data_IF_916038526045
#
_entry.id   IF_916038526045
#
_cell.length_a   1.000
_cell.length_b   1.000
_cell.length_c   1.000
_cell.angle_alpha   90.00
_cell.angle_beta   90.00
_cell.angle_gamma   90.00
#
_symmetry.space_group_name_H-M   'P 1'
#
loop_
_entity.id
_entity.type
_entity.pdbx_description
1 polymer ?
#
# COMPACT_ATOMS: atom_id res chain seq x y z
N UNK A 1 9.28 10.99 43.50
CA UNK A 1 10.22 11.39 42.87
C UNK A 1 9.99 12.91 42.72
N UNK A 2 10.88 13.65 43.07
CA UNK A 2 10.46 15.40 42.81
C UNK A 2 11.49 15.32 41.50
N UNK A 3 10.68 15.97 40.27
CA UNK A 3 10.87 15.91 39.08
C UNK A 3 11.98 17.19 39.01
N UNK A 4 13.35 16.81 38.38
CA UNK A 4 14.22 18.14 38.24
C UNK A 4 13.64 18.90 37.30
N UNK A 5 13.00 19.96 37.33
CA UNK A 5 12.77 21.13 36.46
C UNK A 5 13.72 21.47 35.65
N UNK A 6 13.76 20.80 34.28
CA UNK A 6 14.35 21.28 33.46
C UNK A 6 14.64 22.91 32.89
N UNK A 7 15.80 23.08 33.05
CA UNK A 7 16.11 24.90 33.13
C UNK A 7 15.92 25.12 31.50
N UNK A 8 14.75 25.72 31.28
CA UNK A 8 14.15 26.96 30.29
C UNK A 8 15.51 27.79 29.58
N UNK A 9 15.48 27.43 28.32
CA UNK A 9 16.56 28.20 27.66
C UNK A 9 16.38 29.95 28.21
N UNK A 10 17.70 30.29 27.96
CA UNK A 10 18.00 32.01 28.34
C UNK A 10 17.50 32.80 27.14
N UNK A 11 17.13 33.80 27.58
CA UNK A 11 16.93 34.92 26.16
C UNK A 11 18.46 35.00 26.08
N UNK A 12 18.65 34.80 24.83
CA UNK A 12 19.91 35.71 24.33
C UNK A 12 20.39 36.90 24.62
N UNK A 13 19.68 38.12 23.44
CA UNK A 13 19.61 38.89 23.91
C UNK A 13 19.90 39.67 25.31
N UNK A 14 19.22 39.32 26.21
CA UNK A 14 19.13 39.41 28.12
C UNK A 14 20.70 38.84 28.24
N UNK A 15 21.41 37.72 28.29
CA UNK A 15 22.00 37.25 28.71
C UNK A 15 23.64 38.19 28.47
N UNK A 16 23.52 38.53 26.96
CA UNK A 16 24.44 39.52 27.18
C UNK A 16 24.42 40.93 28.03
N UNK A 17 23.20 41.01 28.41
CA UNK A 17 23.15 42.26 29.43
C UNK A 17 22.99 41.98 30.94
N UNK A 18 23.31 40.55 31.04
CA UNK A 18 23.43 39.61 32.87
C UNK A 18 21.78 39.74 32.63
N UNK A 19 20.79 40.15 32.54
CA UNK A 19 19.44 39.64 32.40
C UNK A 19 19.00 38.45 32.57
N UNK A 20 19.28 37.73 33.48
CA UNK A 20 18.83 36.02 33.26
C UNK A 20 17.12 35.77 33.15
N UNK A 21 16.59 36.68 31.92
CA UNK A 21 14.97 36.63 31.39
C UNK A 21 15.38 35.17 30.79
N UNK A 22 14.41 34.33 31.24
CA UNK A 22 14.02 33.01 30.58
C UNK A 22 12.95 33.26 29.17
N UNK A 23 13.85 32.79 28.14
CA UNK A 23 13.11 32.97 26.85
C UNK A 23 11.82 32.46 27.01
N UNK A 24 10.44 32.84 25.80
CA UNK A 24 9.21 32.78 25.68
C UNK A 24 8.41 32.14 24.24
N UNK A 25 9.35 32.71 23.47
CA UNK A 25 9.77 32.80 21.59
C UNK A 25 11.21 32.36 21.40
N UNK A 26 10.93 31.61 20.10
CA UNK A 26 11.79 31.25 19.68
C UNK A 26 11.77 31.76 18.44
N UNK A 27 12.63 32.78 17.38
CA UNK A 27 12.80 33.35 16.04
C UNK A 27 13.63 31.79 15.07
N UNK A 28 12.59 31.46 13.68
CA UNK A 28 12.92 30.21 13.54
C UNK A 28 13.96 30.90 11.93
N UNK A 29 14.24 32.23 12.30
CA UNK A 29 14.81 32.98 11.25
C UNK A 29 16.21 33.50 11.89
N UNK A 30 15.96 33.80 12.85
CA UNK A 30 17.34 34.20 13.96
C UNK A 30 18.01 32.93 14.39
N UNK A 31 17.27 31.89 14.42
CA UNK A 31 17.49 30.74 15.56
C UNK A 31 18.13 31.21 16.92
N UNK A 32 17.33 32.44 17.15
CA UNK A 32 17.64 33.03 18.57
C UNK A 32 16.59 32.62 19.63
N UNK A 33 16.55 32.53 20.73
CA UNK A 33 15.65 33.00 21.85
C UNK A 33 15.26 34.12 22.32
N UNK A 34 14.23 34.68 22.52
CA UNK A 34 13.76 35.80 23.02
C UNK A 34 13.02 35.71 24.53
N UNK A 35 13.00 36.77 25.67
CA UNK A 35 12.08 36.81 26.42
C UNK A 35 10.85 37.94 25.95
N UNK A 36 9.61 38.15 26.18
CA UNK A 36 8.84 38.45 25.91
C UNK A 36 9.10 40.43 25.50
N UNK A 37 10.09 40.75 26.36
CA UNK A 37 10.60 42.38 25.50
C UNK A 37 11.28 42.33 24.39
N UNK A 38 12.42 41.18 24.61
CA UNK A 38 13.42 41.17 23.36
C UNK A 38 12.30 40.70 22.22
N UNK A 39 11.48 39.92 22.40
CA UNK A 39 10.50 39.58 21.09
C UNK A 39 10.11 40.86 20.81
N UNK A 40 8.84 41.50 21.55
CA UNK A 40 8.55 42.77 20.74
C UNK A 40 9.68 43.88 20.58
N UNK A 41 10.64 44.10 21.01
CA UNK A 41 11.69 44.46 20.05
C UNK A 41 12.02 44.21 18.74
N UNK A 42 12.40 42.61 18.73
CA UNK A 42 12.77 41.79 17.71
C UNK A 42 11.90 42.28 16.27
N UNK A 43 10.69 41.78 17.22
CA UNK A 43 9.15 42.13 15.98
C UNK A 43 8.99 43.32 15.56
N UNK A 44 9.77 44.49 16.07
CA UNK A 44 9.24 46.04 15.51
C UNK A 44 10.36 46.58 14.85
N UNK A 45 11.52 45.88 14.99
CA UNK A 45 12.67 46.29 13.39
C UNK A 45 12.20 45.50 12.33
N UNK A 46 12.06 46.93 11.15
CA UNK A 46 11.80 46.42 9.61
C UNK A 46 12.28 45.23 9.16
N UNK A 47 13.87 44.84 9.59
CA UNK A 47 14.34 43.81 9.31
C UNK A 47 13.97 41.94 9.76
N UNK A 48 13.15 42.04 10.24
CA UNK A 48 12.72 41.28 11.14
C UNK A 48 10.91 41.05 11.18
N UNK A 49 10.37 42.01 10.65
CA UNK A 49 9.36 41.66 10.87
C UNK A 49 8.47 41.01 9.73
N UNK A 50 9.06 40.13 8.90
CA UNK A 50 8.66 38.75 8.55
C UNK A 50 9.31 37.80 9.10
N UNK A 51 9.63 37.42 10.06
CA UNK A 51 10.48 36.77 10.67
C UNK A 51 9.15 35.79 11.35
N UNK A 52 9.81 34.36 11.21
CA UNK A 52 8.24 33.45 11.76
C UNK A 52 8.84 33.98 13.40
N UNK A 53 7.99 33.50 14.26
CA UNK A 53 8.10 33.24 15.76
C UNK A 53 7.54 32.38 16.19
N UNK A 54 8.15 30.96 17.10
CA UNK A 54 6.99 30.12 17.46
C UNK A 54 7.18 30.28 19.39
N UNK A 55 6.36 30.03 19.92
CA UNK A 55 6.68 30.04 20.98
C UNK A 55 7.20 28.82 21.83
N UNK A 56 8.10 28.67 23.02
CA UNK A 56 8.96 27.56 23.32
C UNK A 56 8.38 26.20 23.06
N UNK A 57 7.16 26.32 23.62
CA UNK A 57 6.45 25.38 23.80
C UNK A 57 5.97 24.46 22.48
N UNK A 58 6.03 25.33 21.32
CA UNK A 58 6.07 24.75 20.00
C UNK A 58 7.71 24.63 19.83
N UNK A 59 8.58 24.52 19.95
CA UNK A 59 10.01 23.91 19.68
C UNK A 59 10.37 23.34 20.03
N UNK A 60 10.46 23.27 22.05
CA UNK A 60 10.90 22.01 22.62
C UNK A 60 10.20 20.55 22.22
N UNK A 61 10.67 19.52 21.94
CA UNK A 61 10.07 18.46 21.21
C UNK A 61 9.95 18.01 22.75
N UNK A 62 8.50 18.18 22.91
CA UNK A 62 7.31 17.93 24.10
C UNK A 62 8.71 16.68 24.66
N UNK A 63 9.11 16.63 25.84
CA UNK A 63 8.92 15.41 26.86
C UNK A 63 7.79 15.11 27.58
N UNK A 64 6.41 15.56 27.07
CA UNK A 64 5.04 14.68 27.04
C UNK A 64 5.30 13.29 26.52
N UNK A 65 4.44 12.82 27.20
CA UNK A 65 4.46 11.56 26.84
C UNK A 65 2.59 11.35 26.88
N UNK A 66 2.34 10.41 26.18
CA UNK A 66 0.92 10.19 25.89
C UNK A 66 0.35 9.77 27.17
N UNK A 67 -0.05 11.01 27.96
CA UNK A 67 -0.88 10.50 29.26
C UNK A 67 -1.78 9.95 30.19
N UNK A 68 -2.46 9.27 28.99
CA UNK A 68 -3.43 8.04 29.29
C UNK A 68 -2.24 6.43 28.62
N UNK A 69 -1.11 6.20 27.99
CA UNK A 69 0.00 5.94 27.95
C UNK A 69 0.53 5.70 28.86
N UNK A 70 1.33 6.33 29.28
CA UNK A 70 2.16 6.93 30.34
C UNK A 70 1.85 6.09 31.46
N UNK A 71 0.44 6.19 31.72
CA UNK A 71 -0.15 5.69 33.01
C UNK A 71 0.08 3.51 33.02
N UNK A 72 0.01 3.90 31.89
CA UNK A 72 -0.32 2.48 31.51
C UNK A 72 1.40 1.52 30.96
N UNK A 73 2.24 2.05 31.37
CA UNK A 73 3.64 2.05 30.90
C UNK A 73 3.55 1.65 29.42
N UNK A 74 2.78 2.11 28.08
CA UNK A 74 2.99 1.93 26.98
C UNK A 74 3.66 3.35 26.61
N UNK A 75 5.16 3.07 26.10
CA UNK A 75 6.30 4.33 25.93
C UNK A 75 5.69 4.59 24.14
N UNK A 76 4.94 5.33 24.28
CA UNK A 76 4.38 6.16 22.93
C UNK A 76 4.83 7.51 22.90
N UNK A 77 5.21 7.92 21.72
CA UNK A 77 5.69 9.34 21.49
C UNK A 77 4.45 10.05 21.55
N UNK A 78 3.85 10.97 21.69
CA UNK A 78 2.65 11.66 20.80
C UNK A 78 2.75 12.59 20.04
N UNK A 79 1.70 12.49 19.16
CA UNK A 79 1.74 12.37 17.76
C UNK A 79 1.08 13.92 17.74
N UNK A 80 -0.38 14.34 18.41
CA UNK A 80 -1.57 14.65 18.49
C UNK A 80 -1.49 15.47 20.29
N UNK A 81 -1.92 16.66 20.06
CA UNK A 81 -2.27 17.79 21.36
C UNK A 81 -3.96 18.06 20.80
N UNK A 82 -4.27 18.17 22.16
CA UNK A 82 -5.76 18.31 22.24
C UNK A 82 -5.94 19.93 23.08
N UNK A 83 -6.57 20.50 22.15
CA UNK A 83 -6.24 22.41 22.31
C UNK A 83 -7.57 22.32 23.79
N UNK A 84 -8.32 21.74 23.72
CA UNK A 84 -9.17 22.20 25.05
C UNK A 84 -8.76 21.57 26.21
N UNK A 85 -8.37 20.22 26.13
CA UNK A 85 -7.73 19.31 27.32
C UNK A 85 -6.43 19.62 27.80
N UNK A 86 -5.41 19.96 26.69
CA UNK A 86 -4.04 20.39 26.99
C UNK A 86 -3.34 19.34 27.15
N UNK A 87 -4.22 17.77 26.19
CA UNK A 87 -3.28 16.80 26.44
C UNK A 87 -2.55 16.38 25.51
N UNK A 88 -1.72 15.44 25.58
CA UNK A 88 -0.49 15.03 24.48
C UNK A 88 -1.24 13.70 23.79
N UNK A 89 -1.45 12.96 23.08
CA UNK A 89 -1.93 11.82 22.40
C UNK A 89 -1.20 11.32 21.85
N UNK A 90 -1.21 10.05 21.69
CA UNK A 90 -0.71 9.26 20.35
C UNK A 90 -1.69 8.89 19.48
N UNK A 91 -1.38 8.49 18.39
CA UNK A 91 -2.76 7.91 17.26
C UNK A 91 -3.69 7.42 17.78
N UNK A 92 -3.66 6.03 18.89
CA UNK A 92 -4.60 5.32 19.09
C UNK A 92 -5.53 5.95 20.30
N UNK A 93 -4.74 6.90 21.49
CA UNK A 93 -5.43 7.90 22.38
C UNK A 93 -5.94 8.88 21.84
N UNK A 94 -5.86 9.38 20.81
CA UNK A 94 -6.70 10.34 20.02
C UNK A 94 -8.02 9.82 19.81
N UNK A 95 -7.80 8.52 18.87
CA UNK A 95 -9.18 7.81 18.42
C UNK A 95 -10.22 7.49 19.61
N UNK A 96 -9.56 7.28 20.81
CA UNK A 96 -10.07 6.69 22.31
C UNK A 96 -10.95 8.27 22.67
N UNK A 97 -10.22 9.32 22.83
CA UNK A 97 -10.32 10.04 23.21
C UNK A 97 -11.12 11.30 22.04
N UNK A 98 -11.62 11.16 20.91
CA UNK A 98 -12.23 11.87 20.27
C UNK A 98 -13.70 10.99 20.23
N UNK A 99 -13.50 9.36 21.01
CA UNK A 99 -14.56 8.48 20.39
C UNK A 99 -15.44 8.92 22.24
N UNK A 100 -15.17 9.32 23.10
CA UNK A 100 -16.01 9.63 24.62
C UNK A 100 -16.79 11.13 24.45
N UNK A 101 -17.92 10.58 24.79
CA UNK A 101 -19.14 11.90 25.36
C UNK A 101 -18.80 13.27 25.44
N UNK A 102 -17.49 13.05 26.42
CA UNK A 102 -17.44 14.41 26.85
C UNK A 102 -16.28 15.19 25.87
N UNK A 103 -15.62 14.46 25.21
CA UNK A 103 -14.30 15.16 24.26
C UNK A 103 -15.06 15.68 22.91
N UNK A 104 -16.46 15.09 22.71
CA UNK A 104 -16.90 15.83 21.39
C UNK A 104 -16.99 17.05 20.90
N UNK A 105 -15.99 17.33 19.79
CA UNK A 105 -15.86 18.69 19.29
C UNK A 105 -14.68 19.37 20.07
N UNK A 106 -14.06 18.86 20.49
CA UNK A 106 -12.11 19.16 20.82
C UNK A 106 -11.55 19.01 20.06
N UNK A 107 -10.54 19.96 19.64
CA UNK A 107 -10.14 20.41 18.82
C UNK A 107 -8.52 19.64 18.69
N UNK A 108 -7.99 19.00 18.20
CA UNK A 108 -7.16 18.36 17.66
C UNK A 108 -5.97 18.68 16.79
N UNK A 109 -4.74 19.49 17.60
CA UNK A 109 -3.51 19.68 16.59
C UNK A 109 -2.55 18.62 16.66
N UNK A 110 -2.18 18.26 15.40
CA UNK A 110 -0.96 17.52 15.31
C UNK A 110 0.07 18.11 15.70
N UNK A 111 1.03 16.92 16.17
CA UNK A 111 2.24 17.83 17.16
C UNK A 111 3.20 17.40 15.65
N UNK A 112 4.30 18.24 15.05
CA UNK A 112 5.58 18.07 14.49
C UNK A 112 6.35 16.71 15.01
N UNK A 113 5.68 15.87 14.02
CA UNK A 113 6.61 14.55 14.27
C UNK A 113 8.30 14.67 13.62
N UNK A 114 9.12 14.35 14.19
CA UNK A 114 10.35 14.11 13.91
C UNK A 114 10.47 13.86 12.60
N UNK A 115 10.77 14.23 11.51
CA UNK A 115 11.32 13.38 10.16
C UNK A 115 12.67 12.73 10.94
N UNK A 116 12.64 11.15 10.09
CA UNK A 116 14.22 10.61 9.95
C UNK A 116 14.77 11.19 9.18
N UNK A 117 15.95 11.07 9.09
CA UNK A 117 16.98 11.25 8.62
C UNK A 117 16.87 10.00 7.42
N UNK A 118 16.85 10.48 6.06
CA UNK A 118 17.15 9.46 4.81
C UNK A 118 17.88 8.61 4.51
N UNK A 119 18.85 8.86 4.52
CA UNK A 119 19.90 8.14 4.46
C UNK A 119 19.86 6.83 5.50
N UNK A 120 19.73 7.65 6.71
CA UNK A 120 20.10 6.54 7.63
C UNK A 120 18.83 5.55 7.82
N UNK A 121 17.48 5.84 7.40
CA UNK A 121 16.23 4.98 7.88
C UNK A 121 16.80 3.91 6.81
N UNK A 122 17.46 4.23 5.03
CA UNK A 122 17.71 3.30 3.98
C UNK A 122 18.85 2.55 5.18
N UNK A 123 19.46 2.73 5.83
CA UNK A 123 20.34 1.72 6.58
C UNK A 123 20.29 1.10 8.02
N UNK A 124 18.77 1.40 8.17
CA UNK A 124 17.77 1.21 9.48
C UNK A 124 18.82 1.54 10.69
N UNK A 125 19.53 2.88 11.17
CA UNK A 125 19.94 3.50 12.28
C UNK A 125 19.02 4.07 12.64
N UNK A 126 17.99 4.92 12.06
CA UNK A 126 16.44 5.64 12.36
C UNK A 126 16.93 7.01 12.76
N UNK A 127 18.12 7.58 12.93
CA UNK A 127 18.28 8.68 13.27
C UNK A 127 17.63 10.19 12.70
N UNK A 128 17.45 10.88 13.42
CA UNK A 128 16.59 12.20 13.58
C UNK A 128 16.65 13.08 12.28
N UNK A 129 15.92 13.78 11.40
CA UNK A 129 16.93 14.97 10.56
C UNK A 129 16.65 16.02 11.31
N UNK A 130 17.71 16.43 11.10
CA UNK A 130 18.46 18.07 11.65
C UNK A 130 18.47 19.51 10.77
N UNK A 131 18.77 18.73 9.80
CA UNK A 131 18.90 19.68 8.06
C UNK A 131 18.27 19.15 7.00
N UNK A 132 18.15 19.97 6.39
CA UNK A 132 17.78 19.90 4.85
C UNK A 132 18.70 20.93 3.93
N UNK A 133 18.61 20.05 2.56
CA UNK A 133 19.62 21.15 1.31
C UNK A 133 18.63 22.55 1.37
N UNK A 134 19.18 23.54 0.72
CA UNK A 134 18.43 24.30 0.64
C UNK A 134 18.47 24.20 -1.40
N UNK A 135 19.38 24.40 -1.62
CA UNK A 135 20.03 24.36 -3.23
C UNK A 135 19.40 22.97 -3.81
N UNK A 136 18.91 22.03 -3.31
CA UNK A 136 18.64 20.24 -3.84
C UNK A 136 17.44 20.67 -4.52
N UNK A 137 16.83 20.57 -5.84
CA UNK A 137 15.96 20.16 -6.38
C UNK A 137 15.04 19.46 -5.51
N UNK A 138 14.86 18.34 -5.40
CA UNK A 138 14.41 17.67 -4.15
C UNK A 138 15.22 17.28 -2.85
N UNK A 139 15.20 18.45 -1.81
CA UNK A 139 15.99 18.28 -0.75
C UNK A 139 15.23 17.20 0.17
N UNK A 140 16.44 16.30 0.69
CA UNK A 140 16.01 15.29 1.54
C UNK A 140 16.56 15.74 3.00
N UNK A 141 15.76 15.18 4.27
CA UNK A 141 16.00 15.37 5.36
C UNK A 141 16.95 14.02 5.95
N UNK A 142 18.15 15.30 6.77
CA UNK A 142 19.13 14.79 7.29
C UNK A 142 19.60 14.80 8.12
N UNK A 143 19.96 14.11 9.00
CA UNK A 143 21.03 14.09 10.51
C UNK A 143 22.05 14.82 10.06
N UNK A 144 22.99 15.51 11.28
CA UNK A 144 23.66 16.35 11.27
C UNK A 144 25.13 15.25 10.44
N UNK A 145 25.70 14.17 10.85
CA UNK A 145 26.41 13.14 10.02
C UNK A 145 25.92 13.17 8.53
N UNK A 146 25.10 13.10 8.07
CA UNK A 146 24.54 13.03 6.95
C UNK A 146 24.24 14.23 5.31
N UNK A 147 24.03 15.41 6.98
CA UNK A 147 24.14 16.47 6.33
C UNK A 147 25.57 17.12 6.17
N UNK A 148 27.01 16.76 6.73
CA UNK A 148 28.20 16.69 6.53
C UNK A 148 28.57 16.03 5.42
N UNK A 149 28.29 14.75 5.29
CA UNK A 149 28.54 13.53 4.35
C UNK A 149 28.37 14.57 2.97
N UNK A 150 26.77 15.22 2.24
CA UNK A 150 26.14 15.52 2.08
C UNK A 150 26.78 16.89 1.43
N UNK A 151 27.48 17.90 2.05
CA UNK A 151 28.30 18.97 1.86
C UNK A 151 29.80 18.04 1.37
N UNK A 152 30.06 16.96 1.20
CA UNK A 152 31.75 16.93 0.77
C UNK A 152 31.55 15.54 -0.13
N UNK A 153 30.39 15.69 -0.96
CA UNK A 153 30.20 14.97 -2.32
C UNK A 153 30.65 16.34 -2.90
N UNK A 154 30.89 15.71 -4.10
CA UNK A 154 31.63 16.88 -5.54
C UNK A 154 30.32 17.81 -6.01
N UNK A 155 29.64 16.71 -6.08
CA UNK A 155 28.18 17.46 -6.78
C UNK A 155 27.32 18.44 -5.96
N UNK A 156 27.47 18.64 -4.66
CA UNK A 156 26.79 19.26 -3.66
C UNK A 156 27.55 20.03 -2.92
N UNK A 157 28.94 19.77 -2.87
CA UNK A 157 30.14 20.78 -2.43
C UNK A 157 30.06 21.90 -1.44
N UNK A 158 29.08 22.43 -2.16
CA UNK A 158 29.35 24.30 -1.61
C UNK A 158 27.41 24.47 -1.48
N UNK A 159 26.65 23.39 -1.27
CA UNK A 159 24.83 23.61 -0.85
C UNK A 159 25.38 23.99 0.26
N UNK A 160 23.64 25.28 0.42
CA UNK A 160 23.78 25.41 2.05
C UNK A 160 22.62 24.68 2.54
N UNK A 161 22.88 24.47 4.05
CA UNK A 161 22.22 23.41 4.99
C UNK A 161 21.47 24.90 5.52
N UNK A 162 19.80 24.38 5.92
CA UNK A 162 18.82 24.55 7.50
C UNK A 162 18.95 23.78 7.65
N UNK A 163 19.13 24.33 8.94
CA UNK A 163 18.58 23.77 10.29
C UNK A 163 17.41 24.06 11.26
N UNK A 164 16.63 24.47 10.62
CA UNK A 164 15.11 24.94 10.74
C UNK A 164 14.30 23.97 10.75
N UNK A 165 14.27 23.74 12.07
CA UNK A 165 13.50 22.17 12.37
C UNK A 165 11.82 22.63 12.00
N UNK A 166 11.41 24.02 12.12
CA UNK A 166 9.94 24.04 11.58
C UNK A 166 9.72 24.27 9.93
N UNK A 167 10.61 24.52 9.15
CA UNK A 167 11.12 24.04 7.93
C UNK A 167 11.07 23.10 7.13
N UNK A 168 11.54 22.05 7.80
CA UNK A 168 11.83 20.55 7.69
C UNK A 168 10.61 20.34 7.93
N UNK A 169 9.95 20.43 9.37
CA UNK A 169 8.84 19.65 9.65
C UNK A 169 7.70 19.94 8.78
N UNK A 170 7.17 21.18 8.42
CA UNK A 170 6.34 21.80 7.53
C UNK A 170 6.70 21.44 6.10
N UNK A 171 7.95 21.21 5.75
CA UNK A 171 8.06 20.70 3.91
C UNK A 171 7.53 19.50 3.79
N UNK A 172 8.12 18.50 5.14
CA UNK A 172 7.95 16.90 4.86
C UNK A 172 7.11 16.53 5.31
N UNK A 173 6.19 16.82 6.11
CA UNK A 173 4.67 16.70 6.64
C UNK A 173 3.65 17.14 5.21
N UNK A 174 4.02 18.04 4.56
CA UNK A 174 3.21 18.27 3.70
C UNK A 174 3.60 17.22 2.84
N UNK A 175 4.43 16.78 2.17
CA UNK A 175 4.90 15.83 1.38
C UNK A 175 4.62 14.17 1.84
N UNK A 176 4.28 13.88 2.87
CA UNK A 176 3.66 12.95 3.37
C UNK A 176 2.26 13.16 3.55
N UNK A 177 1.65 14.18 3.97
CA UNK A 177 0.54 14.21 3.66
C UNK A 177 -0.47 14.11 2.02
N UNK A 178 0.45 14.58 1.61
CA UNK A 178 0.36 14.63 -0.14
C UNK A 178 0.52 12.88 -0.56
N UNK A 179 1.20 12.46 0.09
CA UNK A 179 1.30 10.65 -0.41
C UNK A 179 0.66 10.10 -0.03
N UNK A 180 0.60 10.01 1.29
CA UNK A 180 -1.01 9.55 2.23
C UNK A 180 -2.16 9.37 1.96
N UNK A 181 -2.48 10.70 1.23
CA UNK A 181 -3.56 11.17 0.68
C UNK A 181 -3.99 10.55 -0.77
N UNK A 182 -2.90 10.55 -1.82
CA UNK A 182 -2.79 9.42 -2.59
C UNK A 182 -2.93 8.13 -2.64
N UNK A 183 -2.25 7.81 -1.17
CA UNK A 183 -2.41 5.91 -0.96
C UNK A 183 -4.03 6.29 -0.38
N UNK A 184 -4.61 7.02 0.34
CA UNK A 184 -6.06 6.93 0.59
C UNK A 184 -7.14 6.84 -0.74
N UNK A 185 -6.88 7.97 -1.23
CA UNK A 185 -7.83 8.10 -2.55
C UNK A 185 -7.63 6.54 -3.50
N UNK A 186 -6.17 6.14 -3.69
CA UNK A 186 -5.69 4.58 -4.61
C UNK A 186 -6.31 3.68 -3.46
N UNK A 187 -6.67 3.91 -2.23
CA UNK A 187 -7.38 2.54 -1.29
C UNK A 187 -8.75 2.95 -1.73
N UNK A 188 -8.85 3.99 -1.52
CA UNK A 188 -10.80 4.69 -1.74
C UNK A 188 -11.47 4.07 -3.02
N UNK A 189 -10.27 4.42 -4.65
CA UNK A 189 -10.86 4.10 -5.70
C UNK A 189 -10.71 2.34 -5.37
N UNK A 190 -9.90 1.32 -5.19
CA UNK A 190 -9.90 0.24 -4.76
C UNK A 190 -11.03 -0.41 -3.88
N UNK A 191 -11.47 0.86 -2.92
CA UNK A 191 -13.07 0.19 -2.04
C UNK A 191 -13.92 0.69 -2.44
N UNK A 192 -13.91 1.62 -3.50
CA UNK A 192 -15.21 1.97 -4.13
C UNK A 192 -15.28 1.19 -5.34
N UNK A 193 -14.19 0.28 -5.90
CA UNK A 193 -14.28 -1.02 -6.69
C UNK A 193 -14.37 -2.22 -6.25
N UNK A 194 -14.36 -2.38 -4.85
CA UNK A 194 -14.57 -3.14 -3.63
C UNK A 194 -16.35 -2.88 -3.61
N UNK A 195 -16.53 -1.72 -3.68
CA UNK A 195 -17.88 -1.32 -2.61
C UNK A 195 -19.03 -2.14 -4.43
N UNK A 196 -18.84 -1.48 -5.16
CA UNK A 196 -19.74 -2.11 -6.32
C UNK A 196 -19.08 -4.14 -6.36
N UNK A 197 -18.78 -4.65 -6.06
CA UNK A 197 -18.49 -5.92 -5.61
C UNK A 197 -18.62 -6.30 -4.62
N UNK A 198 -19.59 -5.60 -3.20
CA UNK A 198 -19.50 -6.37 -2.20
C UNK A 198 -21.28 -5.52 -2.06
N UNK A 199 -21.65 -6.37 -2.90
CA UNK A 199 -23.28 -6.61 -2.67
C UNK A 199 -23.06 -7.96 -2.12
N UNK A 200 -22.58 -8.65 -1.18
CA UNK A 200 -22.79 -9.74 -0.74
C UNK A 200 -23.74 -10.18 -0.20
N UNK A 201 -24.53 -10.83 -1.29
CA UNK A 201 -24.83 -12.21 -0.68
C UNK A 201 -24.18 -12.96 -0.79
N UNK A 202 -23.33 -13.77 -0.03
CA UNK A 202 -23.20 -15.13 0.06
C UNK A 202 -23.20 -15.66 -1.19
N UNK A 203 -21.88 -15.35 -1.92
CA UNK A 203 -21.92 -16.42 -3.43
C UNK A 203 -22.11 -18.01 -3.03
N UNK A 204 -22.81 -18.41 -3.06
CA UNK A 204 -23.01 -19.90 -2.80
C UNK A 204 -22.68 -20.28 -4.49
N UNK A 205 -21.41 -20.94 -4.83
CA UNK A 205 -21.21 -21.48 -6.14
C UNK A 205 -22.30 -21.92 -6.23
N UNK A 206 -22.83 -22.15 -7.46
CA UNK A 206 -24.14 -22.58 -8.23
C UNK A 206 -24.27 -24.46 -8.01
N UNK A 207 -25.04 -24.91 -6.99
CA UNK A 207 -25.14 -26.27 -6.69
C UNK A 207 -25.79 -26.83 -8.04
N UNK A 208 -25.82 -28.11 -8.56
CA UNK A 208 -26.14 -28.79 -8.80
C UNK A 208 -27.59 -29.93 -8.68
N UNK A 209 -28.39 -29.43 -9.14
CA UNK A 209 -29.83 -29.54 -8.22
C UNK A 209 -30.17 -30.47 -8.40
N UNK A 210 -29.76 -31.94 -9.46
CA UNK A 210 -30.18 -33.06 -9.31
C UNK A 210 -28.78 -33.95 -8.04
N UNK A 211 -28.17 -33.18 -7.67
CA UNK A 211 -27.28 -34.07 -6.93
C UNK A 211 -27.41 -33.20 -5.49
N UNK A 212 -28.19 -31.51 -5.31
CA UNK A 212 -28.53 -31.43 -4.18
C UNK A 212 -29.82 -32.46 -3.83
N UNK A 213 -31.10 -32.85 -4.59
CA UNK A 213 -31.95 -33.72 -4.49
C UNK A 213 -31.71 -35.10 -3.86
N UNK A 214 -30.65 -35.38 -3.92
CA UNK A 214 -29.92 -37.06 -3.27
C UNK A 214 -28.83 -36.55 -2.14
N UNK A 215 -28.83 -35.41 -1.75
CA UNK A 215 -28.26 -35.14 -0.74
C UNK A 215 -26.74 -35.00 -0.69
N UNK A 216 -26.21 -34.95 -1.84
CA UNK A 216 -24.60 -34.86 -2.24
C UNK A 216 -24.09 -33.59 -3.14
N UNK A 217 -24.67 -32.06 -2.43
CA UNK A 217 -24.29 -31.28 -3.74
C UNK A 217 -23.19 -31.00 -4.13
N UNK A 218 -23.30 -31.09 -5.59
CA UNK A 218 -22.31 -30.87 -6.59
C UNK A 218 -21.85 -29.93 -7.30
N UNK A 219 -20.91 -29.03 -7.18
CA UNK A 219 -20.63 -27.79 -8.02
C UNK A 219 -21.65 -27.69 -9.74
N UNK A 220 -22.43 -27.18 -9.84
CA UNK A 220 -22.51 -27.11 -11.43
C UNK A 220 -21.96 -26.53 -12.38
N UNK A 221 -22.18 -27.09 -13.16
CA UNK A 221 -21.00 -26.18 -14.18
C UNK A 221 -21.79 -25.92 -15.49
N UNK A 222 -22.96 -26.99 -15.54
CA UNK A 222 -23.82 -26.30 -16.90
C UNK A 222 -25.34 -25.98 -16.31
N UNK A 223 -25.68 -25.72 -17.21
CA UNK A 223 -27.22 -24.58 -17.62
C UNK A 223 -28.12 -25.25 -18.52
N UNK A 224 -29.34 -26.14 -18.19
CA UNK A 224 -30.00 -26.47 -19.15
C UNK A 224 -31.21 -25.52 -19.16
N UNK A 225 -31.51 -25.02 -20.15
CA UNK A 225 -32.17 -23.71 -20.98
C UNK A 225 -33.95 -24.24 -20.88
N UNK A 226 -34.70 -25.38 -21.48
CA UNK A 226 -35.13 -26.04 -21.56
C UNK A 226 -35.93 -26.45 -20.24
N UNK A 227 -35.39 -27.07 -19.40
CA UNK A 227 -35.70 -27.36 -18.20
C UNK A 227 -35.41 -26.16 -17.01
N UNK A 228 -34.38 -25.20 -17.28
CA UNK A 228 -34.05 -24.13 -16.25
C UNK A 228 -33.43 -24.54 -14.83
N UNK A 229 -33.05 -25.86 -15.07
CA UNK A 229 -32.24 -26.70 -13.92
C UNK A 229 -30.33 -26.72 -14.44
N UNK A 230 -29.81 -26.55 -13.14
CA UNK A 230 -28.09 -26.68 -13.40
C UNK A 230 -27.96 -27.65 -13.27
N UNK A 231 -26.13 -28.76 -13.55
CA UNK A 231 -25.73 -29.75 -13.73
C UNK A 231 -24.66 -29.42 -13.58
N UNK A 232 -24.19 -30.61 -12.45
CA UNK A 232 -22.54 -30.57 -12.74
C UNK A 232 -22.60 -31.88 -13.80
N UNK A 233 -21.39 -32.09 -14.27
CA UNK A 233 -20.90 -33.10 -15.45
C UNK A 233 -21.39 -34.53 -15.46
N UNK A 234 -21.54 -34.89 -14.35
CA UNK A 234 -22.33 -36.84 -14.29
C UNK A 234 -23.84 -36.23 -14.72
N UNK A 235 -24.41 -35.73 -14.39
CA UNK A 235 -25.62 -35.21 -14.37
C UNK A 235 -26.56 -34.76 -15.54
N UNK A 236 -25.35 -33.87 -15.88
CA UNK A 236 -25.67 -33.35 -17.64
C UNK A 236 -25.50 -34.54 -18.57
N UNK A 237 -24.62 -35.47 -18.36
CA UNK A 237 -24.67 -36.66 -19.53
C UNK A 237 -26.21 -37.38 -18.99
N UNK A 238 -26.54 -37.41 -18.29
CA UNK A 238 -28.11 -38.32 -18.12
C UNK A 238 -28.89 -37.80 -18.02
N UNK A 239 -28.86 -36.09 -18.24
CA UNK A 239 -29.78 -35.43 -18.98
C UNK A 239 -29.94 -35.89 -20.46
N UNK A 240 -29.03 -35.59 -21.14
CA UNK A 240 -28.60 -36.00 -22.77
C UNK A 240 -29.06 -36.89 -23.06
N UNK A 241 -29.17 -37.77 -22.25
CA UNK A 241 -29.25 -39.44 -22.65
C UNK A 241 -30.80 -39.73 -22.82
N UNK A 242 -31.30 -39.03 -21.84
CA UNK A 242 -32.94 -39.41 -22.03
C UNK A 242 -33.91 -38.71 -22.81
N UNK A 243 -34.70 -39.89 -23.20
CA UNK A 243 -35.53 -39.34 -24.39
C UNK A 243 -36.06 -38.20 -24.34
N UNK A 244 -36.59 -37.72 -23.45
CA UNK A 244 -37.42 -36.63 -22.89
C UNK A 244 -36.35 -35.38 -23.38
N UNK A 245 -35.17 -35.60 -22.96
CA UNK A 245 -34.23 -34.35 -23.04
C UNK A 245 -32.88 -34.17 -23.35
N UNK A 246 -33.10 -35.27 -24.77
CA UNK A 246 -32.08 -35.62 -25.39
C UNK A 246 -31.84 -34.14 -27.02
N UNK A 247 -32.60 -33.18 -26.83
CA UNK A 247 -32.72 -32.26 -27.74
C UNK A 247 -32.34 -31.05 -26.77
N UNK A 248 -32.37 -31.07 -25.24
CA UNK A 248 -32.39 -29.42 -24.84
C UNK A 248 -31.24 -28.96 -24.77
N UNK A 249 -31.09 -27.60 -24.89
CA UNK A 249 -29.97 -26.64 -25.10
C UNK A 249 -29.15 -26.42 -23.74
N UNK A 250 -28.11 -27.02 -23.95
CA UNK A 250 -27.30 -26.63 -22.57
C UNK A 250 -25.79 -25.54 -23.12
N UNK A 251 -25.99 -24.61 -21.79
CA UNK A 251 -25.15 -23.62 -21.32
C UNK A 251 -23.65 -23.87 -20.47
N UNK A 252 -22.79 -23.70 -20.59
CA UNK A 252 -21.59 -23.73 -19.45
C UNK A 252 -21.90 -22.30 -18.76
N UNK A 253 -21.85 -23.03 -17.44
CA UNK A 253 -21.64 -21.68 -16.09
C UNK A 253 -20.67 -21.68 -15.59
N UNK A 254 -19.93 -20.09 -16.23
CA UNK A 254 -18.53 -19.79 -15.68
C UNK A 254 -18.34 -19.84 -14.46
N UNK A 255 -16.95 -20.28 -13.53
CA UNK A 255 -16.38 -20.71 -12.41
C UNK A 255 -15.74 -19.59 -11.82
N UNK A 256 -15.61 -18.89 -12.62
CA UNK A 256 -14.07 -17.33 -12.13
C UNK A 256 -14.83 -16.43 -12.23
N UNK A 257 -15.56 -16.25 -11.15
CA UNK A 257 -16.40 -14.81 -11.38
C UNK A 257 -15.55 -13.29 -10.80
N UNK A 258 -14.22 -13.30 -10.81
CA UNK A 258 -13.46 -12.91 -10.21
C UNK A 258 -12.77 -12.14 -11.29
N UNK A 259 -12.66 -12.07 -12.49
CA UNK A 259 -12.00 -11.43 -13.52
C UNK A 259 -11.96 -11.85 -15.32
N UNK A 260 -13.73 -12.50 -15.22
CA UNK A 260 -13.87 -12.91 -16.35
C UNK A 260 -14.76 -12.03 -17.45
N UNK A 261 -13.88 -11.09 -18.13
CA UNK A 261 -14.51 -10.23 -18.95
C UNK A 261 -16.01 -10.76 -19.87
N UNK A 262 -17.07 -10.23 -20.05
CA UNK A 262 -18.18 -11.28 -20.54
C UNK A 262 -18.02 -10.44 -22.32
N UNK A 263 -18.35 -11.06 -22.90
CA UNK A 263 -19.15 -11.18 -24.52
C UNK A 263 -19.95 -10.19 -24.59
N UNK A 264 -19.65 -8.77 -24.94
CA UNK A 264 -20.27 -8.02 -25.27
C UNK A 264 -21.71 -8.24 -25.95
N UNK A 265 -21.53 -8.58 -27.21
CA UNK A 265 -22.56 -9.33 -28.48
C UNK A 265 -23.10 -10.34 -27.84
N UNK A 266 -23.11 -11.32 -26.82
CA UNK A 266 -23.80 -12.28 -26.09
C UNK A 266 -24.49 -11.87 -25.33
N UNK A 267 -23.95 -10.77 -24.48
CA UNK A 267 -24.55 -10.31 -23.05
C UNK A 267 -26.07 -9.64 -23.85
N UNK A 268 -25.99 -8.61 -25.06
CA UNK A 268 -27.24 -8.43 -25.77
C UNK A 268 -28.45 -9.47 -25.90
N UNK A 269 -28.01 -10.83 -25.94
CA UNK A 269 -29.10 -11.82 -25.96
C UNK A 269 -29.07 -12.73 -24.85
N UNK A 270 -28.77 -11.97 -23.31
CA UNK A 270 -28.96 -12.60 -22.49
C UNK A 270 -27.89 -14.05 -22.12
N UNK A 271 -27.07 -14.60 -23.08
CA UNK A 271 -26.16 -15.51 -22.56
C UNK A 271 -24.96 -14.73 -21.94
N UNK A 272 -24.26 -15.18 -20.81
CA UNK A 272 -23.33 -14.83 -20.71
C UNK A 272 -22.22 -16.19 -21.07
N UNK A 273 -20.65 -15.54 -21.88
CA UNK A 273 -19.98 -16.12 -22.54
C UNK A 273 -18.63 -15.27 -21.78
N UNK A 274 -17.54 -15.92 -21.27
CA UNK A 274 -16.64 -15.16 -21.61
C UNK A 274 -16.13 -14.68 -22.84
N UNK A 275 -15.36 -13.15 -23.20
CA UNK A 275 -14.88 -12.55 -23.69
C UNK A 275 -13.29 -12.91 -23.68
N UNK A 276 -12.83 -13.74 -24.96
CA UNK A 276 -11.50 -14.23 -25.17
C UNK A 276 -11.06 -12.86 -26.33
N UNK A 277 -11.34 -12.19 -26.66
CA UNK A 277 -10.97 -11.03 -27.69
C UNK A 277 -11.78 -9.79 -27.67
N UNK A 278 -10.77 -8.48 -28.06
CA UNK A 278 -11.28 -6.97 -27.82
C UNK A 278 -10.64 -6.88 -29.25
N UNK A 279 -11.98 -5.95 -29.79
CA UNK A 279 -11.95 -5.35 -31.35
C UNK A 279 -11.41 -3.82 -30.63
N UNK A 280 -10.08 -3.43 -31.21
CA UNK A 280 -9.82 -1.78 -30.48
C UNK A 280 -10.35 -1.20 -31.51
N UNK A 281 -11.00 -1.43 -32.51
CA UNK A 281 -12.07 -0.56 -33.26
C UNK A 281 -13.72 0.02 -32.90
N UNK A 282 -13.91 -0.80 -31.90
CA UNK A 282 -15.24 -1.01 -32.00
C UNK A 282 -15.52 -0.92 -30.24
N UNK A 283 -14.25 -1.17 -29.43
CA UNK A 283 -14.39 -1.12 -28.00
C UNK A 283 -14.97 -2.46 -27.20
N UNK A 284 -15.35 -3.25 -28.35
CA UNK A 284 -16.29 -4.65 -27.93
C UNK A 284 -15.73 -5.92 -27.39
N UNK A 285 -16.13 -6.37 -26.33
CA UNK A 285 -15.16 -7.70 -26.07
C UNK A 285 -16.07 -8.95 -26.53
N UNK A 286 -15.21 -9.39 -26.74
CA UNK A 286 -15.78 -10.36 -27.67
C UNK A 286 -15.59 -12.13 -27.52
N UNK A 287 -16.27 -12.75 -27.17
CA UNK A 287 -16.05 -14.71 -27.45
C UNK A 287 -15.40 -15.36 -28.82
N UNK A 288 -15.20 -16.68 -28.55
CA UNK A 288 -14.44 -16.78 -29.76
C UNK A 288 -15.55 -17.02 -30.89
N UNK A 289 -16.73 -16.92 -30.63
CA UNK A 289 -17.90 -17.43 -31.77
C UNK A 289 -18.12 -15.79 -32.55
N UNK A 290 -18.43 -15.00 -31.31
CA UNK A 290 -18.50 -13.57 -31.77
C UNK A 290 -17.27 -12.98 -32.68
N UNK A 291 -16.43 -13.29 -32.28
CA UNK A 291 -15.23 -12.53 -33.16
C UNK A 291 -15.09 -13.05 -34.22
N UNK A 292 -15.35 -14.04 -34.82
CA UNK A 292 -15.62 -14.67 -36.31
C UNK A 292 -17.02 -14.02 -36.96
N UNK A 293 -17.77 -14.04 -36.19
CA UNK A 293 -18.91 -13.30 -36.65
C UNK A 293 -18.51 -11.82 -37.08
N UNK A 294 -18.05 -10.76 -36.49
CA UNK A 294 -17.90 -9.65 -36.18
C UNK A 294 -16.37 -9.75 -37.26
N UNK A 295 -15.59 -10.53 -37.78
CA UNK A 295 -14.61 -10.56 -38.56
C UNK A 295 -15.03 -10.82 -40.54
N UNK A 296 -16.29 -11.54 -40.29
CA UNK A 296 -17.04 -12.13 -41.28
C UNK A 296 -17.96 -10.77 -41.94
N UNK A 297 -18.35 -9.73 -41.37
CA UNK A 297 -19.35 -8.92 -41.34
C UNK A 297 -18.31 -7.65 -42.30
N UNK A 298 -18.99 -7.55 -43.44
CA UNK A 298 -18.08 -6.50 -44.22
C UNK A 298 -17.47 -4.87 -43.52
N UNK A 299 -18.20 -4.62 -42.70
CA UNK A 299 -17.97 -3.24 -41.99
C UNK A 299 -16.98 -3.65 -40.81
N UNK A 300 -16.40 -4.81 -40.58
CA UNK A 300 -15.18 -4.81 -39.25
C UNK A 300 -14.72 -6.23 -40.10
N UNK A 301 -14.46 -5.88 -40.94
CA UNK A 301 -13.06 -7.41 -41.88
C UNK A 301 -12.03 -6.58 -41.54
N UNK A 302 -11.59 -5.62 -41.58
CA UNK A 302 -10.32 -5.07 -41.26
C UNK A 302 -10.07 -4.52 -39.81
N UNK A 303 -10.85 -4.80 -39.09
CA UNK A 303 -10.93 -4.34 -37.58
C UNK A 303 -9.79 -5.11 -36.69
N UNK A 304 -9.19 -4.60 -35.74
CA UNK A 304 -7.32 -4.91 -35.47
C UNK A 304 -8.37 -5.37 -33.84
N UNK A 305 -8.24 -6.99 -33.94
CA UNK A 305 -8.90 -8.22 -32.62
C UNK A 305 -7.98 -8.49 -32.10
N UNK A 306 -7.03 -8.18 -30.92
CA UNK A 306 -6.92 -8.23 -30.29
C UNK A 306 -7.49 -9.89 -28.91
N UNK A 307 -6.49 -10.61 -28.84
CA UNK A 307 -6.71 -12.15 -27.93
C UNK A 307 -6.33 -10.69 -26.58
N UNK A 308 -7.88 -11.24 -25.63
CA UNK A 308 -7.44 -10.81 -24.62
C UNK A 308 -6.99 -11.78 -23.77
N UNK A 309 -5.66 -11.80 -23.31
CA UNK A 309 -4.70 -12.36 -22.88
C UNK A 309 -5.16 -12.45 -21.56
N UNK A 310 -5.61 -13.06 -20.82
CA UNK A 310 -5.13 -13.47 -18.95
C UNK A 310 -4.40 -13.07 -18.99
N UNK A 311 -4.90 -11.66 -17.78
CA UNK A 311 -4.36 -11.17 -16.87
C UNK A 311 -2.91 -10.31 -17.76
N UNK A 312 -2.92 -8.88 -17.78
CA UNK A 312 -1.88 -7.72 -17.88
C UNK A 312 -0.68 -8.57 -16.82
N UNK A 313 0.40 -9.10 -17.22
CA UNK A 313 1.34 -9.30 -16.49
C UNK A 313 2.17 -8.02 -16.28
N UNK A 314 1.99 -7.67 -15.40
CA UNK A 314 3.46 -5.89 -15.08
C UNK A 314 4.72 -6.41 -14.95
N UNK A 315 5.24 -5.55 -15.21
CA UNK A 315 6.88 -5.60 -15.00
C UNK A 315 6.91 -5.38 -12.87
N UNK A 316 7.39 -6.39 -12.36
CA UNK A 316 7.51 -5.88 -11.13
C UNK A 316 8.58 -4.99 -10.56
N UNK A 317 9.83 -4.74 -11.34
CA UNK A 317 10.20 -3.25 -10.89
C UNK A 317 9.72 -2.14 -11.34
N UNK A 318 9.24 -1.95 -12.51
CA UNK A 318 7.90 -0.88 -12.65
C UNK A 318 7.40 -0.52 -11.80
N UNK A 319 6.32 -1.51 -11.32
CA UNK A 319 5.51 -1.43 -10.46
C UNK A 319 5.74 -0.66 -8.90
N UNK A 320 7.34 -1.56 -8.56
CA UNK A 320 7.90 -0.61 -7.39
C UNK A 320 8.42 0.41 -7.12
N UNK A 321 8.49 1.51 -8.72
CA UNK A 321 8.70 2.73 -9.17
C UNK A 321 7.39 3.48 -9.39
N UNK A 322 6.01 2.86 -9.22
CA UNK A 322 5.17 3.60 -9.36
C UNK A 322 4.43 3.45 -11.10
N UNK A 323 5.37 2.92 -12.10
CA UNK A 323 5.10 2.87 -13.28
C UNK A 323 4.75 2.03 -13.46
N UNK A 324 3.81 1.46 -14.78
CA UNK A 324 2.19 0.73 -15.21
C UNK A 324 2.80 -0.31 -16.70
N UNK A 325 4.74 -0.61 -16.82
CA UNK A 325 4.79 -1.20 -17.77
C UNK A 325 4.13 -2.67 -17.74
N UNK A 326 3.89 -3.00 -18.77
CA UNK A 326 3.83 -4.03 -19.41
C UNK A 326 5.14 -4.95 -19.28
N UNK A 327 4.86 -6.13 -18.60
CA UNK A 327 6.33 -7.32 -18.95
C UNK A 327 6.12 -8.27 -20.20
N UNK A 328 7.15 -8.15 -20.76
CA UNK A 328 7.46 -9.42 -21.93
C UNK A 328 8.18 -10.09 -21.62
N UNK A 329 8.63 -10.47 -20.62
CA UNK A 329 9.34 -11.59 -20.15
C UNK A 329 9.35 -11.55 -18.59
N UNK A 330 9.91 -13.07 -18.69
CA UNK A 330 10.52 -13.00 -17.09
C UNK A 330 11.99 -14.11 -17.43
N UNK A 331 12.74 -14.09 -15.83
CA UNK A 331 13.65 -14.56 -16.18
C UNK A 331 13.94 -15.69 -15.77
N UNK A 332 14.52 -17.06 -16.55
CA UNK A 332 14.48 -18.26 -16.28
C UNK A 332 15.52 -18.56 -15.34
N UNK A 333 16.60 -18.05 -14.75
CA UNK A 333 17.65 -18.33 -13.67
C UNK A 333 17.47 -17.69 -12.35
N UNK A 334 16.61 -17.46 -12.10
CA UNK A 334 16.31 -16.17 -11.07
C UNK A 334 15.94 -17.59 -10.19
N UNK A 335 16.03 -17.48 -8.77
CA UNK A 335 15.12 -18.15 -7.66
C UNK A 335 13.85 -18.20 -7.65
N UNK A 336 13.97 -16.71 -7.85
CA UNK A 336 12.05 -15.83 -8.15
C UNK A 336 12.10 -15.25 -9.39
N UNK A 337 11.71 -15.66 -10.12
CA UNK A 337 11.33 -15.51 -11.49
C UNK A 337 10.35 -14.41 -11.64
N UNK A 338 10.96 -13.07 -12.15
CA UNK A 338 10.04 -11.96 -12.08
C UNK A 338 9.90 -11.55 -13.14
N UNK A 339 8.58 -11.15 -13.59
CA UNK A 339 8.03 -10.55 -14.58
C UNK A 339 8.59 -9.30 -15.01
N UNK A 340 9.16 -9.17 -16.28
CA UNK A 340 9.83 -7.79 -16.53
C UNK A 340 9.21 -7.15 -17.87
N UNK A 341 9.72 -6.11 -18.05
CA UNK A 341 9.26 -5.49 -19.33
C UNK A 341 10.62 -5.28 -19.98
N UNK A 342 10.64 -4.89 -21.64
CA UNK A 342 12.22 -5.13 -21.84
C UNK A 342 13.27 -4.29 -21.57
N UNK A 343 12.88 -3.30 -21.09
CA UNK A 343 13.89 -2.43 -20.08
C UNK A 343 14.27 -2.52 -19.47
N UNK A 344 13.53 -3.03 -17.96
CA UNK A 344 14.06 -3.70 -17.13
C UNK A 344 14.81 -5.04 -17.23
N UNK A 345 14.30 -5.92 -17.86
CA UNK A 345 15.03 -7.47 -18.29
C UNK A 345 16.79 -6.73 -18.99
N UNK A 346 16.73 -5.71 -19.57
CA UNK A 346 18.39 -5.42 -20.28
C UNK A 346 18.90 -5.03 -19.04
N UNK A 347 18.36 -3.77 -18.08
CA UNK A 347 18.70 -3.82 -16.82
C UNK A 347 19.69 -4.86 -15.75
N UNK A 348 18.43 -5.88 -15.84
CA UNK A 348 18.50 -7.30 -15.08
C UNK A 348 19.91 -7.84 -15.42
N UNK A 349 20.33 -7.88 -17.16
CA UNK A 349 21.58 -8.67 -17.40
C UNK A 349 22.87 -7.75 -17.36
N UNK A 350 22.30 -6.38 -17.41
CA UNK A 350 23.76 -5.69 -16.64
C UNK A 350 24.18 -5.70 -15.39
N UNK A 351 23.58 -6.39 -14.41
CA UNK A 351 23.84 -6.73 -13.26
C UNK A 351 25.14 -7.80 -13.28
N UNK A 352 26.30 -7.42 -12.90
CA UNK A 352 27.51 -9.12 -13.06
C UNK A 352 27.10 -9.70 -12.60
N UNK A 353 25.94 -10.37 -11.73
CA UNK A 353 25.82 -11.47 -10.97
C UNK A 353 24.88 -12.12 -12.06
N UNK A 354 24.18 -11.32 -13.30
CA UNK A 354 22.83 -11.87 -13.91
C UNK A 354 23.37 -11.90 -15.75
N UNK A 355 24.68 -11.57 -15.66
CA UNK A 355 24.84 -11.34 -17.22
C UNK A 355 24.65 -12.77 -18.01
N UNK A 356 24.76 -13.86 -17.85
CA UNK A 356 23.66 -14.76 -17.90
C UNK A 356 22.86 -15.79 -18.36
N UNK A 357 22.05 -14.65 -17.95
CA UNK A 357 20.33 -15.10 -17.56
C UNK A 357 19.85 -15.23 -18.45
N UNK A 358 19.28 -16.54 -18.81
CA UNK A 358 18.14 -16.83 -19.90
C UNK A 358 17.21 -16.13 -19.58
N UNK A 359 15.86 -15.37 -20.54
CA UNK A 359 14.54 -15.07 -20.42
C UNK A 359 13.80 -15.95 -21.16
N UNK A 360 12.58 -16.17 -20.73
CA UNK A 360 11.79 -16.89 -21.74
C UNK A 360 10.66 -15.48 -22.20
N UNK A 361 10.20 -15.51 -22.90
CA UNK A 361 9.21 -14.61 -23.68
C UNK A 361 7.81 -14.99 -23.71
N UNK A 362 7.68 -15.95 -23.36
CA UNK A 362 6.21 -16.70 -23.72
C UNK A 362 5.65 -16.31 -21.81
N UNK A 363 5.57 -15.11 -21.89
CA UNK A 363 5.33 -14.59 -20.92
C UNK A 363 3.43 -15.05 -19.78
N UNK A 364 2.89 -16.12 -20.78
CA UNK A 364 1.81 -16.77 -20.23
C UNK A 364 2.41 -18.03 -19.59
N UNK A 365 3.42 -19.01 -19.69
CA UNK A 365 4.44 -20.09 -19.43
C UNK A 365 3.99 -19.49 -17.60
N UNK A 366 4.72 -18.17 -17.55
CA UNK A 366 5.22 -17.57 -16.44
C UNK A 366 4.29 -17.45 -14.95
N UNK A 367 2.62 -17.27 -15.61
CA UNK A 367 1.34 -17.78 -14.90
C UNK A 367 1.19 -19.20 -14.24
N UNK A 368 1.65 -20.27 -15.26
CA UNK A 368 1.08 -21.68 -14.96
C UNK A 368 2.48 -21.79 -13.73
N UNK A 369 3.85 -21.97 -13.87
CA UNK A 369 4.98 -21.87 -13.52
C UNK A 369 4.61 -20.99 -11.55
N UNK A 370 3.84 -20.24 -11.79
CA UNK A 370 3.59 -19.24 -10.66
C UNK A 370 2.55 -20.37 -9.82
N UNK A 371 1.76 -21.02 -10.36
CA UNK A 371 1.13 -22.00 -9.88
C UNK A 371 1.74 -23.02 -9.39
N UNK A 372 2.44 -23.51 -9.97
CA UNK A 372 3.25 -24.96 -9.75
C UNK A 372 3.76 -24.63 -8.89
N UNK A 373 4.73 -23.29 -8.39
CA UNK A 373 5.09 -23.19 -7.07
C UNK A 373 4.95 -22.39 -6.15
N UNK A 374 3.22 -22.27 -6.15
CA UNK A 374 2.31 -22.07 -5.14
C UNK A 374 1.97 -23.78 -4.92
N UNK A 375 1.28 -24.84 -5.50
CA UNK A 375 1.06 -25.85 -4.58
C UNK A 375 2.10 -26.77 -4.31
N UNK A 376 3.63 -26.48 -5.12
CA UNK A 376 5.05 -27.14 -4.14
C UNK A 376 4.89 -26.27 -2.91
N UNK A 377 4.78 -25.05 -2.30
CA UNK A 377 4.56 -24.55 -1.17
C UNK A 377 3.55 -25.04 -0.40
N UNK A 378 2.25 -24.93 -0.75
CA UNK A 378 1.49 -26.10 0.10
C UNK A 378 1.77 -27.14 0.14
N UNK A 379 2.63 -28.11 -0.10
CA UNK A 379 2.80 -29.31 0.02
C UNK A 379 3.53 -28.99 1.33
N UNK A 380 4.54 -28.51 0.93
CA UNK A 380 6.10 -27.94 1.75
C UNK A 380 4.97 -27.93 3.31
N UNK A 381 4.03 -26.88 3.00
CA UNK A 381 3.67 -26.00 4.67
C UNK A 381 2.52 -27.10 5.26
N UNK A 382 2.25 -28.54 4.25
CA UNK A 382 1.65 -29.47 5.17
C UNK A 382 2.22 -30.43 5.34
N UNK A 383 3.90 -30.90 5.13
CA UNK A 383 4.65 -31.27 5.63
C UNK A 383 5.31 -31.16 7.13
N UNK A 384 5.72 -29.45 6.85
CA UNK A 384 5.64 -28.79 7.88
C UNK A 384 4.82 -28.63 8.98
N UNK A 385 3.32 -29.07 9.14
CA UNK A 385 2.82 -28.52 9.88
C UNK A 385 2.51 -30.24 10.76
N UNK A 386 3.08 -31.79 9.39
CA UNK A 386 2.61 -33.00 10.16
C UNK A 386 3.81 -32.88 10.98
N UNK A 387 4.87 -32.76 10.72
CA UNK A 387 6.73 -32.28 11.77
C UNK A 387 6.19 -31.82 13.16
N UNK A 388 4.96 -30.74 13.03
CA UNK A 388 4.91 -30.11 14.55
C UNK A 388 4.16 -31.14 14.74
N UNK A 389 3.05 -31.60 14.46
CA UNK A 389 2.60 -32.76 14.83
C UNK A 389 3.06 -33.91 16.05
N UNK A 390 4.53 -34.11 14.90
CA UNK A 390 5.54 -35.30 15.31
C UNK A 390 6.41 -35.18 16.79
N UNK A 391 6.34 -33.74 16.38
CA UNK A 391 7.39 -32.75 17.79
C UNK A 391 6.71 -32.87 18.98
N UNK A 392 5.05 -32.39 18.84
CA UNK A 392 4.42 -32.36 19.94
C UNK A 392 4.17 -34.04 20.37
N UNK A 393 3.95 -35.06 20.09
CA UNK A 393 3.84 -36.10 20.44
C UNK A 393 5.32 -36.57 20.93
N UNK A 394 5.65 -36.22 20.37
CA UNK A 394 7.63 -36.61 21.01
C UNK A 394 7.56 -35.80 22.62
N UNK A 395 6.99 -35.11 22.29
CA UNK A 395 7.52 -33.84 23.85
C UNK A 395 6.35 -34.45 24.58
N UNK A 396 4.97 -35.12 24.21
CA UNK A 396 4.08 -35.19 25.12
C UNK A 396 4.82 -36.44 25.82
N UNK A 397 5.17 -37.40 25.39
CA UNK A 397 6.09 -38.55 25.44
C UNK A 397 7.28 -38.24 26.78
N UNK A 398 7.92 -37.55 26.09
CA UNK A 398 9.34 -36.92 27.41
C UNK A 398 8.57 -36.28 28.36
N UNK A 399 7.12 -35.88 28.62
CA UNK A 399 6.50 -35.48 29.69
C UNK A 399 6.37 -36.20 30.50
N UNK A 400 5.13 -37.42 30.08
CA UNK A 400 4.95 -38.70 30.57
C UNK A 400 6.18 -39.44 31.37
N UNK A 401 7.27 -39.04 30.49
CA UNK A 401 8.67 -40.52 31.20
C UNK A 401 9.22 -39.78 32.24
N UNK A 402 9.41 -38.11 32.27
CA UNK A 402 9.73 -37.25 33.48
C UNK A 402 9.07 -37.17 34.56
N UNK A 403 7.13 -37.89 34.71
CA UNK A 403 6.97 -38.05 36.08
C UNK A 403 7.09 -39.56 36.61
#
# INVERSE_FOLDING_TARGET
MERAKESLPLCEPCSLTNKNEHSKYYCTYCEEYYCGRCFASHSSQKSSKAHDVLTIEDVLPATHHCEPCYENQHNVNPVNRCEDCEEYLCESCTMVHLSQKQNKGHTIKPLPRPVSCYPCSANDTNKIATAFCLDCEDPEPLCDDCADQHKLMKKTKNHKMSKNKFTLNLKFSQKIERFETNIQNETETVKAQKLITNVQEKSTEPKCEPCEKRGKPTIAIYFCHDCEERYCEACMKKHTISKNTKNHRLGNIPHDANNVYTCDLCKFNNIVTAANYFCENCEDKLCGNCQKIHQSQNMSRDHKIQVISKQIVRCAICCELGEQSQATCYCLDCKYPEPLCSICAEEHTMMKRNKNHLFSKEIFTFTERLKEKETTIHDLQGENENLKIDIKFKQDEIDRLSK
#
